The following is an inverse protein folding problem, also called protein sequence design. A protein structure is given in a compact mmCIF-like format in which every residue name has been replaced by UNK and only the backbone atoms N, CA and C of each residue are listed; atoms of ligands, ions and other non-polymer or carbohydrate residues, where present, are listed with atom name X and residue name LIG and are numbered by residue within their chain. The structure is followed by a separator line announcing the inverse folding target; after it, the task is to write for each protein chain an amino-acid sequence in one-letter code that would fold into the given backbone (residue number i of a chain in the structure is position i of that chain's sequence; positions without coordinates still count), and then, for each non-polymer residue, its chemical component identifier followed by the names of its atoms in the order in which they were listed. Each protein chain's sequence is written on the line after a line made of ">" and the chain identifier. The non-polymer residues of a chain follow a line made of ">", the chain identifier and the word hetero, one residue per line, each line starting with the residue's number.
data_IF_019810656426
#
_entry.id   IF_019810656426
#
_cell.length_a   1.000
_cell.length_b   1.000
_cell.length_c   1.000
_cell.angle_alpha   90.00
_cell.angle_beta   90.00
_cell.angle_gamma   90.00
#
_symmetry.space_group_name_H-M   'P 1'
#
loop_
_entity.id
_entity.type
_entity.pdbx_description
1 polymer ?
#
# COMPACT_ATOMS: atom_id res chain seq x y z
N UNK A 1 3.86 14.61 -12.44
CA UNK A 1 2.19 14.29 -12.37
C UNK A 1 2.63 13.77 -10.84
N UNK A 2 2.00 13.92 -9.46
CA UNK A 2 2.38 13.59 -8.26
C UNK A 2 1.33 12.27 -8.09
N UNK A 3 1.78 11.17 -7.50
CA UNK A 3 0.46 10.37 -7.65
C UNK A 3 0.23 10.15 -6.34
N UNK A 4 -0.71 10.93 -5.58
CA UNK A 4 -0.94 10.94 -4.62
C UNK A 4 -1.47 10.07 -4.23
N UNK A 5 -2.12 9.14 -4.99
CA UNK A 5 -1.98 7.37 -4.85
C UNK A 5 -1.15 6.42 -4.04
N UNK A 6 -0.14 6.54 -4.29
CA UNK A 6 0.94 5.88 -4.06
C UNK A 6 1.20 6.17 -2.54
N UNK A 7 1.06 7.79 -2.42
CA UNK A 7 1.17 8.25 -0.94
C UNK A 7 0.29 7.54 -0.16
N UNK A 8 -0.82 7.51 -0.16
CA UNK A 8 -2.13 6.83 0.16
C UNK A 8 -1.69 5.25 0.55
N UNK A 9 -1.35 4.57 -0.45
CA UNK A 9 -1.52 3.17 -0.38
C UNK A 9 0.00 2.75 0.62
N UNK A 10 1.03 3.73 0.17
CA UNK A 10 2.13 3.76 1.31
C UNK A 10 1.71 3.77 2.62
N UNK A 11 0.64 4.80 2.99
CA UNK A 11 0.77 4.80 4.42
C UNK A 11 -0.21 4.01 5.08
N UNK A 12 -1.10 3.31 4.53
CA UNK A 12 -2.14 2.48 4.41
C UNK A 12 -0.95 1.23 4.76
N UNK A 13 -0.14 1.04 4.03
CA UNK A 13 0.50 -0.32 4.26
C UNK A 13 1.09 -0.28 5.72
N UNK A 14 1.53 0.91 5.87
CA UNK A 14 2.61 1.17 7.21
C UNK A 14 1.17 0.77 8.53
N UNK A 15 0.13 1.46 8.02
CA UNK A 15 -1.14 1.14 9.22
C UNK A 15 -1.68 -0.53 9.44
N UNK A 16 -1.32 -0.77 8.17
CA UNK A 16 -1.45 -2.36 8.37
C UNK A 16 -0.22 -3.16 8.92
N UNK A 17 1.00 -2.72 8.68
CA UNK A 17 1.75 -3.38 9.59
C UNK A 17 1.64 -2.73 11.37
N UNK A 18 1.37 -1.50 11.63
CA UNK A 18 0.99 -1.42 12.99
C UNK A 18 -0.60 -1.97 13.51
N UNK A 19 -0.95 -2.61 12.71
CA UNK A 19 -2.24 -3.04 13.33
C UNK A 19 -1.91 -5.01 13.38
N UNK A 20 -0.70 -5.26 12.92
CA UNK A 20 -0.72 -6.45 13.31
C UNK A 20 -1.41 -7.45 11.93
N UNK A 21 -2.15 -6.71 10.66
CA UNK A 21 -2.96 -7.59 10.34
C UNK A 21 -1.54 -7.81 8.80
N UNK A 22 -1.56 -9.09 8.71
CA UNK A 22 -0.36 -9.34 7.51
C UNK A 22 -1.39 -9.59 6.30
N UNK A 23 -2.28 -9.70 6.10
CA UNK A 23 -3.36 -9.86 5.44
C UNK A 23 -3.51 -8.31 5.05
N UNK A 24 -4.07 -7.49 5.30
CA UNK A 24 -3.85 -6.09 4.67
C UNK A 24 -2.87 -5.59 4.04
N UNK A 25 -1.60 -5.84 4.92
CA UNK A 25 -0.58 -5.21 4.74
C UNK A 25 0.10 -5.82 3.44
N UNK A 26 -0.02 -6.91 3.21
CA UNK A 26 -0.13 -8.09 1.81
C UNK A 26 -0.42 -7.22 0.96
N UNK A 27 -1.89 -7.34 0.97
CA UNK A 27 -2.80 -6.74 -0.26
C UNK A 27 -2.54 -5.43 -0.56
N UNK A 28 -2.12 -4.24 0.23
CA UNK A 28 -1.95 -3.21 0.05
C UNK A 28 -0.71 -2.63 -0.59
N UNK A 29 0.16 -3.72 -0.48
CA UNK A 29 1.57 -3.80 -1.15
C UNK A 29 1.52 -4.34 -2.50
N UNK A 30 0.41 -5.26 -2.61
CA UNK A 30 0.60 -6.02 -4.32
C UNK A 30 -0.62 -5.08 -4.85
N UNK A 31 -1.25 -3.94 -4.72
CA UNK A 31 -2.02 -3.13 -5.20
C UNK A 31 -0.94 -1.75 -5.29
N UNK A 32 0.29 -1.75 -4.51
CA UNK A 32 1.21 -0.88 -4.92
C UNK A 32 2.44 -1.00 -6.63
N UNK A 33 2.73 -2.14 -5.89
CA UNK A 33 3.38 -3.80 -7.30
C UNK A 33 2.99 -3.15 -8.76
N UNK A 34 1.24 -2.99 -8.25
CA UNK A 34 -0.09 -3.66 -9.69
C UNK A 34 0.29 -2.22 -10.64
N UNK A 35 0.56 -0.79 -9.31
CA UNK A 35 -0.14 0.44 -9.87
C UNK A 35 1.38 0.84 -10.29
N UNK A 36 2.55 0.82 -10.12
CA UNK A 36 3.61 0.68 -10.36
C UNK A 36 4.12 0.07 -11.61
N UNK A 37 3.53 -0.67 -12.13
CA UNK A 37 3.52 -1.70 -13.42
C UNK A 37 3.13 -1.07 -14.28
N UNK A 38 2.00 -0.67 -14.42
CA UNK A 38 0.95 -0.39 -14.97
C UNK A 38 1.09 0.88 -15.76
#
# INVERSE_FOLDING_TARGET
>A
MFDVTLLILLGLAALGFISHNTTVAVSILVLIIVRVTR
#
